data_IF_961688698653
#
_entry.id   IF_961688698653
#
_cell.length_a   1.000
_cell.length_b   1.000
_cell.length_c   1.000
_cell.angle_alpha   90.00
_cell.angle_beta   90.00
_cell.angle_gamma   90.00
#
_symmetry.space_group_name_H-M   'P 1'
#
loop_
_entity.id
_entity.type
_entity.pdbx_description
1 polymer ?
#
# COMPACT_ATOMS: atom_id res chain seq x y z
N UNK A 1 -24.59 43.37 24.21
CA UNK A 1 -23.25 43.73 23.50
C UNK A 1 -22.82 42.27 23.59
N UNK A 2 -23.10 41.21 23.98
CA UNK A 2 -22.84 39.91 24.27
C UNK A 2 -22.50 38.78 23.42
N UNK A 3 -23.61 38.62 22.26
CA UNK A 3 -24.22 38.00 21.05
C UNK A 3 -23.38 37.95 19.47
N UNK A 4 -22.45 39.30 19.87
CA UNK A 4 -21.84 39.46 18.17
C UNK A 4 -20.37 38.60 18.17
N UNK A 5 -20.09 38.61 19.43
CA UNK A 5 -18.15 38.12 19.42
C UNK A 5 -18.02 36.46 19.18
N UNK A 6 -19.50 35.74 19.05
CA UNK A 6 -19.14 34.16 19.35
C UNK A 6 -18.92 33.70 17.50
N UNK A 7 -19.80 34.39 16.52
CA UNK A 7 -19.82 34.56 15.40
C UNK A 7 -18.54 34.42 14.32
N UNK A 8 -17.39 35.32 14.86
CA UNK A 8 -16.02 35.49 14.13
C UNK A 8 -15.24 34.59 14.46
N UNK A 9 -15.40 33.60 15.11
CA UNK A 9 -14.37 32.47 15.27
C UNK A 9 -14.50 31.34 14.36
N UNK A 10 -15.69 30.98 13.53
CA UNK A 10 -15.89 29.65 13.07
C UNK A 10 -15.24 30.14 11.51
N UNK A 11 -15.11 31.39 10.90
CA UNK A 11 -14.56 32.04 9.48
C UNK A 11 -13.24 31.51 9.10
N UNK A 12 -12.64 30.71 9.82
CA UNK A 12 -10.81 30.62 9.55
C UNK A 12 -10.27 28.96 9.44
N UNK A 13 -11.30 27.96 9.05
CA UNK A 13 -10.72 27.01 9.01
C UNK A 13 -11.26 25.75 7.70
N UNK A 14 -11.83 27.02 6.73
CA UNK A 14 -11.73 26.60 5.27
C UNK A 14 -10.32 26.36 4.84
N UNK A 15 -9.69 25.45 5.36
CA UNK A 15 -8.28 24.82 5.11
C UNK A 15 -8.49 24.33 3.45
N UNK A 16 -8.58 25.71 2.44
CA UNK A 16 -8.53 24.71 1.18
C UNK A 16 -7.85 23.95 0.79
N UNK A 17 -8.43 22.72 1.26
CA UNK A 17 -7.38 21.66 0.49
C UNK A 17 -7.28 21.55 -0.96
N UNK A 18 -6.06 21.80 -1.08
CA UNK A 18 -5.64 21.88 -2.81
C UNK A 18 -6.27 20.73 -3.81
N UNK A 19 -6.53 21.43 -4.80
CA UNK A 19 -7.87 20.57 -5.81
C UNK A 19 -7.34 19.22 -6.03
N UNK A 20 -5.65 18.90 -5.98
CA UNK A 20 -4.96 17.77 -6.42
C UNK A 20 -5.42 16.83 -5.08
N UNK A 21 -5.43 17.49 -3.71
CA UNK A 21 -6.21 16.43 -3.09
C UNK A 21 -7.60 15.65 -3.05
N UNK A 22 -7.96 16.38 -4.13
CA UNK A 22 -9.27 15.41 -4.56
C UNK A 22 -8.95 14.44 -5.48
N UNK A 23 -7.91 14.38 -5.80
CA UNK A 23 -7.02 13.24 -7.00
C UNK A 23 -7.61 11.69 -6.48
N UNK A 24 -8.15 10.96 -4.95
CA UNK A 24 -8.48 9.91 -4.71
C UNK A 24 -9.62 10.07 -4.76
N UNK A 25 -10.27 8.61 -5.10
CA UNK A 25 -11.72 8.78 -5.42
C UNK A 25 -12.18 8.55 -4.26
N UNK A 26 -13.86 9.30 -3.81
CA UNK A 26 -14.37 9.54 -2.56
C UNK A 26 -14.88 8.07 -1.76
N UNK A 27 -14.85 6.89 -2.43
CA UNK A 27 -15.23 5.66 -2.34
C UNK A 27 -14.09 4.84 -1.76
N UNK A 28 -12.91 5.24 -2.39
CA UNK A 28 -11.63 4.82 -1.80
C UNK A 28 -11.24 5.63 -0.63
N UNK A 29 -11.32 6.88 -0.36
CA UNK A 29 -11.10 7.76 1.44
C UNK A 29 -11.77 6.84 1.95
N UNK A 30 -13.11 6.19 1.69
CA UNK A 30 -14.51 6.17 2.72
C UNK A 30 -13.90 4.59 3.45
N UNK A 31 -13.52 4.09 2.21
CA UNK A 31 -12.93 2.70 2.89
C UNK A 31 -11.85 2.48 4.05
N UNK A 32 -10.87 3.55 3.11
CA UNK A 32 -9.75 3.67 3.81
C UNK A 32 -9.89 3.75 5.26
N UNK A 33 -11.35 5.29 5.66
CA UNK A 33 -11.42 5.45 6.81
C UNK A 33 -12.10 4.75 7.75
N UNK A 34 -12.44 3.36 7.21
CA UNK A 34 -13.72 2.61 7.81
C UNK A 34 -13.35 1.42 8.06
N UNK A 35 -13.67 0.76 6.92
CA UNK A 35 -12.83 -1.16 6.69
C UNK A 35 -11.67 -1.19 7.05
N UNK A 36 -10.93 -0.22 5.66
CA UNK A 36 -9.62 -0.35 6.10
C UNK A 36 -9.08 -0.25 7.10
N UNK A 37 -8.93 1.49 8.07
CA UNK A 37 -8.52 1.46 8.88
C UNK A 37 -9.01 0.52 10.26
N UNK A 38 -9.78 -0.42 10.47
CA UNK A 38 -9.99 -1.54 10.89
C UNK A 38 -9.09 -2.64 10.82
N UNK A 39 -8.98 -3.00 9.78
CA UNK A 39 -8.47 -4.15 9.40
C UNK A 39 -7.35 -3.76 9.82
N UNK A 40 -6.56 -2.89 9.85
CA UNK A 40 -5.01 -2.46 9.73
C UNK A 40 -5.16 -2.46 11.39
N UNK A 41 -5.84 -1.34 12.14
CA UNK A 41 -6.15 -1.53 13.70
C UNK A 41 -5.86 -3.27 14.46
N UNK A 42 -6.49 -4.17 13.89
CA UNK A 42 -6.78 -5.53 14.06
C UNK A 42 -5.10 -6.07 13.85
N UNK A 43 -4.41 -5.55 12.87
CA UNK A 43 -3.24 -6.22 12.37
C UNK A 43 -2.21 -5.77 13.25
N UNK A 44 -2.34 -4.22 13.06
CA UNK A 44 -1.25 -3.74 14.15
C UNK A 44 -1.40 -4.11 15.67
N UNK A 45 -2.19 -4.63 16.10
CA UNK A 45 -2.19 -4.99 17.56
C UNK A 45 -1.58 -6.02 17.63
N UNK A 46 -1.30 -7.30 16.93
CA UNK A 46 -0.88 -8.45 16.74
C UNK A 46 0.96 -8.23 17.46
N UNK A 47 1.24 -6.89 17.09
CA UNK A 47 2.45 -6.93 17.19
C UNK A 47 3.11 -5.35 17.48
N UNK A 48 2.29 -4.48 18.63
CA UNK A 48 2.87 -2.85 18.52
C UNK A 48 3.91 -2.92 18.11
N UNK A 49 4.58 -3.02 18.92
CA UNK A 49 5.86 -2.99 19.32
C UNK A 49 6.91 -3.61 18.07
N UNK A 50 6.90 -4.09 16.92
CA UNK A 50 7.21 -4.82 15.80
C UNK A 50 6.92 -3.40 14.60
N UNK A 51 5.46 -3.11 14.71
CA UNK A 51 5.24 -1.84 14.00
C UNK A 51 5.41 -0.50 14.39
N UNK A 52 6.36 -0.73 15.38
CA UNK A 52 6.27 0.64 15.93
C UNK A 52 5.91 1.58 16.86
N UNK A 53 4.80 1.29 16.87
CA UNK A 53 3.74 1.79 18.05
C UNK A 53 4.16 1.06 19.72
N UNK A 54 4.40 2.42 20.53
CA UNK A 54 4.39 1.87 21.86
C UNK A 54 3.26 1.19 22.49
N UNK A 55 1.67 0.92 22.31
CA UNK A 55 0.94 -0.31 22.82
C UNK A 55 -0.80 -0.30 22.10
N UNK A 56 -1.99 -0.98 22.13
CA UNK A 56 -3.09 -1.41 21.60
C UNK A 56 -3.87 0.52 21.35
N UNK A 57 -2.89 0.97 22.67
CA UNK A 57 -3.67 2.19 22.97
C UNK A 57 -3.52 3.50 22.32
N UNK A 58 -2.11 3.58 21.71
CA UNK A 58 -1.75 4.42 20.46
C UNK A 58 -2.40 3.73 19.50
N UNK A 59 -2.36 2.67 19.17
CA UNK A 59 -3.20 1.94 17.80
C UNK A 59 -4.44 2.39 17.80
N UNK A 60 -5.32 2.34 18.66
CA UNK A 60 -7.03 2.75 18.38
C UNK A 60 -6.96 4.26 18.23
N UNK A 61 -6.07 5.00 18.34
CA UNK A 61 -6.02 6.37 18.18
C UNK A 61 -5.85 6.80 16.93
N UNK A 62 -5.23 5.86 16.37
CA UNK A 62 -4.60 6.18 14.94
C UNK A 62 -5.92 6.63 13.56
N UNK A 63 -5.69 7.53 12.79
CA UNK A 63 -6.26 7.85 12.07
C UNK A 63 -5.86 7.43 10.70
N UNK A 64 -6.67 8.02 9.24
CA UNK A 64 -6.02 7.72 8.03
C UNK A 64 -5.56 9.29 7.41
N UNK A 65 -4.28 9.29 6.79
CA UNK A 65 -3.95 10.46 6.62
C UNK A 65 -4.36 10.86 4.78
N UNK A 66 -3.35 11.70 4.01
CA UNK A 66 -3.71 11.78 2.81
C UNK A 66 -3.06 10.56 2.11
N UNK A 67 -3.59 10.17 0.96
CA UNK A 67 -3.49 8.95 0.29
C UNK A 67 -3.46 9.78 -1.18
N UNK A 68 -2.66 8.87 -2.08
CA UNK A 68 -2.49 9.31 -4.06
C UNK A 68 -2.86 7.14 -4.45
N UNK A 69 -3.07 7.96 -5.68
CA UNK A 69 -3.16 6.37 -6.54
C UNK A 69 -1.78 6.59 -6.79
N UNK A 70 -1.41 5.07 -6.55
CA UNK A 70 -0.12 4.36 -7.23
C UNK A 70 -0.24 4.21 -8.64
N UNK A 71 0.63 4.68 -9.83
CA UNK A 71 1.25 4.43 -11.28
C UNK A 71 2.33 3.85 -10.69
N UNK A 72 2.57 2.85 -12.33
CA UNK A 72 3.96 2.03 -12.45
C UNK A 72 4.49 2.77 -14.07
N UNK A 73 5.88 2.52 -14.01
CA UNK A 73 6.37 2.61 -15.35
C UNK A 73 6.09 1.74 -16.29
N UNK A 74 5.67 2.07 -17.75
CA UNK A 74 5.88 1.14 -18.48
C UNK A 74 6.71 1.18 -19.19
N UNK A 75 8.01 0.21 -19.25
CA UNK A 75 9.47 0.26 -19.57
C UNK A 75 8.90 0.50 -21.38
N UNK A 76 8.49 0.17 -21.75
CA UNK A 76 8.34 0.55 -23.10
C UNK A 76 7.75 2.05 -23.69
N UNK A 77 6.97 2.63 -22.94
CA UNK A 77 6.68 3.47 -22.81
C UNK A 77 8.30 4.50 -22.66
N UNK A 78 8.57 4.20 -21.59
CA UNK A 78 10.23 5.15 -20.78
C UNK A 78 11.24 4.83 -22.21
N UNK A 79 10.92 4.04 -23.12
CA UNK A 79 12.25 3.34 -23.90
C UNK A 79 12.21 4.86 -24.82
N UNK A 80 10.93 5.39 -25.00
CA UNK A 80 10.56 6.57 -25.88
C UNK A 80 10.33 7.56 -25.59
N UNK A 81 10.40 7.79 -24.67
CA UNK A 81 10.27 9.03 -23.59
C UNK A 81 11.39 9.52 -23.90
N UNK A 82 11.50 11.29 -23.89
CA UNK A 82 12.65 12.11 -23.80
C UNK A 82 11.99 13.11 -22.73
N UNK A 83 11.15 13.71 -22.34
CA UNK A 83 10.81 15.12 -21.70
C UNK A 83 9.52 14.95 -20.71
N UNK A 84 8.40 14.06 -20.92
CA UNK A 84 7.61 13.86 -19.96
C UNK A 84 7.65 11.98 -19.65
N UNK A 85 7.84 12.06 -18.16
CA UNK A 85 7.19 10.76 -17.21
C UNK A 85 6.17 10.30 -17.09
N UNK A 86 5.51 11.41 -16.81
CA UNK A 86 3.76 11.46 -16.88
C UNK A 86 3.16 10.53 -17.76
N UNK A 87 4.25 10.74 -19.21
CA UNK A 87 3.37 9.92 -20.31
C UNK A 87 3.93 8.58 -20.28
N UNK A 88 4.82 7.90 -19.26
CA UNK A 88 5.33 6.98 -19.34
C UNK A 88 4.73 5.48 -18.27
N UNK A 89 3.78 6.80 -17.81
CA UNK A 89 3.27 5.60 -16.55
C UNK A 89 1.62 4.80 -17.24
N UNK A 90 1.58 3.58 -15.89
CA UNK A 90 0.01 3.37 -16.03
C UNK A 90 -0.75 3.13 -15.00
N UNK A 91 -1.86 3.90 -14.99
CA UNK A 91 -2.44 4.20 -13.37
C UNK A 91 -3.00 2.47 -13.06
N UNK A 92 -2.60 2.61 -11.59
CA UNK A 92 -3.26 0.82 -10.75
C UNK A 92 -4.46 1.19 -10.37
N UNK A 93 -5.60 0.34 -10.72
CA UNK A 93 -6.43 0.55 -9.29
C UNK A 93 -5.53 0.18 -7.74
N UNK A 94 -4.33 0.55 -7.35
CA UNK A 94 -3.71 0.85 -6.23
C UNK A 94 -3.69 2.38 -5.36
N UNK A 95 -3.95 1.96 -4.09
CA UNK A 95 -4.12 3.74 -3.47
C UNK A 95 -2.54 3.35 -1.71
N UNK A 96 -1.99 4.19 -2.12
CA UNK A 96 -1.38 3.98 -0.34
C UNK A 96 -1.89 5.43 0.16
N UNK A 97 -2.12 5.36 1.58
CA UNK A 97 -2.62 6.10 2.63
C UNK A 97 -1.57 6.59 3.52
N UNK A 98 -1.18 7.42 4.18
CA UNK A 98 -0.27 7.68 5.45
C UNK A 98 -0.80 7.21 6.48
N UNK A 99 -0.90 6.52 7.79
CA UNK A 99 -1.23 6.13 8.29
C UNK A 99 -0.60 6.93 10.08
N UNK A 100 -1.58 8.08 10.45
CA UNK A 100 -1.15 9.02 11.55
C UNK A 100 -1.15 8.46 12.74
N UNK A 101 -0.83 8.48 13.22
CA UNK A 101 -0.57 8.54 15.23
C UNK A 101 -0.57 9.71 15.79
N UNK A 102 -1.16 10.27 16.08
CA UNK A 102 -1.18 11.80 16.81
C UNK A 102 -1.10 13.15 16.04
N UNK A 103 -1.93 12.84 14.65
CA UNK A 103 -1.35 13.47 13.15
C UNK A 103 0.18 13.51 12.47
N UNK A 104 0.80 12.47 13.18
CA UNK A 104 2.08 12.08 12.54
C UNK A 104 2.33 10.97 11.81
N UNK A 105 2.55 10.35 10.52
CA UNK A 105 2.82 9.55 9.42
C UNK A 105 3.77 8.64 10.37
N UNK A 106 3.20 7.85 10.81
CA UNK A 106 4.03 6.18 11.43
C UNK A 106 4.05 5.35 10.39
N UNK A 107 2.74 4.67 9.60
CA UNK A 107 3.02 4.03 9.10
C UNK A 107 2.07 4.26 7.47
N UNK A 108 2.53 3.04 6.68
CA UNK A 108 1.90 3.25 5.53
C UNK A 108 0.54 2.05 5.38
N UNK A 109 -0.60 2.47 4.55
CA UNK A 109 -1.61 1.49 4.11
C UNK A 109 -2.14 1.54 2.77
N UNK A 110 -1.83 -0.42 1.84
CA UNK A 110 -2.35 0.08 0.66
C UNK A 110 -3.65 -0.48 0.33
N UNK A 111 -4.12 -0.24 -0.08
CA UNK A 111 -5.30 -0.71 -0.86
C UNK A 111 -5.34 -0.63 -2.43
N UNK A 112 -5.69 -2.08 -2.13
CA UNK A 112 -6.37 -2.92 -3.62
C UNK A 112 -7.58 -2.70 -4.21
N UNK A 113 -7.92 -2.56 -5.79
CA UNK A 113 -9.22 -3.13 -6.02
C UNK A 113 -9.08 -3.55 -6.99
N UNK A 114 -9.43 -5.28 -7.12
CA UNK A 114 -9.47 -6.06 -8.01
C UNK A 114 -10.30 -5.58 -9.34
N UNK A 115 -10.10 -6.04 -10.81
CA UNK A 115 -10.82 -5.61 -11.77
C UNK A 115 -12.35 -5.59 -11.50
N UNK A 116 -13.02 -6.84 -10.86
CA UNK A 116 -14.24 -6.78 -10.33
C UNK A 116 -14.73 -7.08 -8.94
N UNK A 117 -13.67 -6.74 -8.32
CA UNK A 117 -13.69 -7.07 -6.59
C UNK A 117 -14.21 -5.89 -5.86
N UNK A 118 -14.38 -6.77 -4.77
CA UNK A 118 -14.12 -5.39 -3.46
C UNK A 118 -13.14 -4.67 -3.26
N UNK A 119 -12.87 -3.35 -2.21
CA UNK A 119 -11.56 -2.34 -2.06
C UNK A 119 -10.60 -3.57 -1.18
N UNK A 120 -9.59 -4.11 -1.27
CA UNK A 120 -9.14 -4.49 0.06
C UNK A 120 -7.91 -4.07 0.69
N UNK A 121 -7.10 -3.95 1.81
CA UNK A 121 -6.03 -3.83 2.78
C UNK A 121 -5.14 -5.11 1.52
N UNK A 122 -4.17 -4.80 1.04
CA UNK A 122 -3.16 -5.54 0.50
C UNK A 122 -1.57 -5.69 1.67
N UNK A 123 -1.66 -4.45 2.03
CA UNK A 123 -0.13 -4.25 2.75
C UNK A 123 -0.36 -2.94 3.76
N UNK A 124 0.09 -3.27 5.05
CA UNK A 124 0.24 -2.39 6.23
C UNK A 124 1.63 -2.24 6.86
N UNK A 125 1.74 -1.23 7.58
CA UNK A 125 3.35 -0.85 8.30
C UNK A 125 3.88 -0.12 7.30
N UNK A 126 5.20 -0.91 7.57
CA UNK A 126 6.11 -0.04 6.96
C UNK A 126 6.53 1.36 6.83
N UNK A 127 7.53 1.81 6.34
CA UNK A 127 8.01 3.46 6.54
C UNK A 127 7.49 4.14 5.58
N UNK A 128 6.77 5.30 6.09
CA UNK A 128 5.90 6.44 5.24
C UNK A 128 6.71 7.39 5.26
N UNK A 129 7.84 7.81 5.43
CA UNK A 129 8.88 8.85 5.09
C UNK A 129 9.05 9.11 3.74
N UNK A 130 8.81 8.68 2.83
CA UNK A 130 9.08 8.64 0.99
C UNK A 130 7.65 9.34 0.34
N UNK A 131 6.60 8.53 1.02
CA UNK A 131 5.31 9.17 0.64
C UNK A 131 4.93 10.57 1.18
N UNK A 132 5.08 10.53 2.68
CA UNK A 132 4.98 11.95 3.46
C UNK A 132 5.87 12.69 2.87
N UNK A 133 6.77 12.68 2.59
CA UNK A 133 8.25 13.77 2.03
C UNK A 133 7.37 14.26 0.49
N UNK A 134 6.71 13.17 -0.29
CA UNK A 134 6.45 13.76 -1.53
C UNK A 134 5.45 14.64 -1.31
N UNK A 135 4.11 14.17 -0.24
CA UNK A 135 2.90 14.91 -0.22
C UNK A 135 3.17 16.42 0.55
N UNK A 136 3.84 16.23 1.66
CA UNK A 136 4.66 17.66 1.89
C UNK A 136 5.26 18.23 0.84
N UNK A 137 6.12 18.14 0.07
CA UNK A 137 6.62 18.42 -1.19
C UNK A 137 5.48 19.13 -2.07
N UNK A 138 4.54 18.62 -2.48
CA UNK A 138 3.35 18.68 -3.17
C UNK A 138 2.58 20.01 -2.74
N UNK A 139 2.34 19.63 -1.08
CA UNK A 139 1.99 20.94 -0.66
C UNK A 139 2.66 22.43 -0.49
N UNK A 140 3.93 22.08 -0.73
CA UNK A 140 4.98 23.22 -0.41
C UNK A 140 4.88 23.97 -1.94
N UNK A 141 4.12 23.43 -2.90
CA UNK A 141 4.66 23.71 -4.31
C UNK A 141 3.17 24.42 -4.64
N UNK A 142 2.22 24.53 -3.63
CA UNK A 142 0.75 24.95 -4.26
C UNK A 142 0.09 24.08 -5.02
N UNK A 143 -1.00 25.25 -5.81
CA UNK A 143 -1.86 24.62 -6.62
C UNK A 143 -1.31 23.73 -7.90
N UNK A 144 -0.91 22.94 -8.23
CA UNK A 144 -0.07 21.87 -8.93
C UNK A 144 -1.06 21.35 -9.94
N UNK A 145 -1.26 21.07 -10.93
CA UNK A 145 -2.20 19.97 -11.28
C UNK A 145 -2.26 18.96 -11.06
N UNK A 146 -3.22 18.01 -10.89
CA UNK A 146 -3.15 16.28 -10.88
C UNK A 146 -1.75 15.47 -10.51
N UNK A 147 -0.97 15.46 -9.62
CA UNK A 147 0.34 14.79 -9.34
C UNK A 147 0.37 13.38 -9.94
N UNK A 148 0.82 12.95 -10.36
CA UNK A 148 0.84 11.34 -10.44
C UNK A 148 2.03 11.03 -9.70
N UNK A 149 1.54 10.39 -8.58
CA UNK A 149 2.64 9.59 -7.65
C UNK A 149 3.08 8.35 -8.21
N UNK A 150 4.39 8.19 -8.59
CA UNK A 150 5.26 6.60 -9.32
C UNK A 150 5.58 6.34 -7.99
N UNK A 151 5.54 4.73 -8.29
CA UNK A 151 6.57 3.93 -7.43
C UNK A 151 7.22 3.49 -8.01
N UNK A 152 8.80 3.51 -7.39
CA UNK A 152 9.62 2.82 -8.04
C UNK A 152 9.90 1.84 -6.73
N UNK A 153 9.81 0.84 -6.82
CA UNK A 153 10.50 -0.10 -5.93
C UNK A 153 10.00 0.28 -4.32
N UNK A 154 10.50 0.65 -3.47
CA UNK A 154 10.55 1.58 -1.98
C UNK A 154 10.19 2.79 -1.81
N UNK A 155 10.72 3.61 -2.82
CA UNK A 155 10.71 5.25 -3.53
C UNK A 155 9.45 5.44 -4.20
N UNK A 156 8.62 6.89 -4.03
CA UNK A 156 7.75 7.15 -4.68
C UNK A 156 8.23 8.73 -5.71
N UNK A 157 8.00 8.81 -6.79
CA UNK A 157 8.24 10.22 -7.18
C UNK A 157 6.68 10.69 -7.60
N UNK A 158 6.56 12.09 -7.25
CA UNK A 158 5.81 12.17 -7.93
C UNK A 158 5.84 13.45 -8.62
N UNK A 159 5.38 13.01 -9.66
CA UNK A 159 5.49 13.82 -11.30
C UNK A 159 4.04 14.81 -11.66
N UNK A 160 4.15 16.06 -11.97
CA UNK A 160 3.17 17.18 -11.90
C UNK A 160 3.42 18.05 -13.09
N UNK A 161 2.18 18.90 -13.71
CA UNK A 161 2.64 20.10 -14.25
C UNK A 161 2.58 21.12 -13.52
N UNK A 162 3.08 22.34 -14.10
CA UNK A 162 3.03 23.67 -13.42
C UNK A 162 3.65 24.45 -14.35
N UNK A 163 2.73 25.91 -14.67
CA UNK A 163 3.09 26.95 -15.59
C UNK A 163 3.30 25.99 -17.47
N UNK A 164 2.65 25.33 -17.36
CA UNK A 164 2.55 24.20 -18.46
C UNK A 164 4.07 23.73 -19.14
N UNK A 165 4.65 23.47 -18.05
CA UNK A 165 6.25 22.42 -17.65
C UNK A 165 6.11 21.55 -16.69
N UNK A 166 6.36 20.37 -17.13
CA UNK A 166 6.55 18.66 -15.97
C UNK A 166 7.84 18.84 -15.55
N UNK A 167 7.33 18.81 -14.03
CA UNK A 167 7.99 18.66 -12.62
C UNK A 167 8.14 17.75 -12.29
N UNK A 168 9.36 17.16 -11.38
CA UNK A 168 9.33 15.70 -10.48
C UNK A 168 10.11 16.46 -9.23
N UNK A 169 8.96 15.66 -8.01
CA UNK A 169 9.90 15.30 -6.78
C UNK A 169 9.63 13.67 -6.81
N UNK A 170 11.56 13.91 -6.03
CA UNK A 170 11.87 12.51 -5.75
C UNK A 170 12.44 12.77 -4.59
N UNK A 171 12.01 11.27 -3.63
CA UNK A 171 12.81 11.22 -2.27
C UNK A 171 14.04 10.96 -2.48
N UNK A 172 15.12 11.47 -1.25
CA UNK A 172 16.47 10.65 -1.21
C UNK A 172 16.43 9.82 -0.32
N UNK A 173 16.25 8.67 -0.50
CA UNK A 173 17.26 7.76 0.44
C UNK A 173 18.49 8.20 0.04
N UNK A 174 19.27 8.05 1.56
CA UNK A 174 21.06 8.27 1.56
C UNK A 174 21.57 6.72 1.73
N UNK A 175 21.65 6.45 0.43
CA UNK A 175 22.73 5.53 -0.24
C UNK A 175 23.02 5.40 -1.40
N UNK A 176 22.18 5.32 -2.55
CA UNK A 176 21.93 4.73 -4.13
C UNK A 176 21.85 6.22 -4.68
N UNK A 177 21.22 7.48 -4.55
CA UNK A 177 20.83 8.79 -4.90
C UNK A 177 22.34 9.44 -5.55
N UNK A 178 23.12 9.56 -4.74
CA UNK A 178 24.32 10.76 -4.88
C UNK A 178 25.25 9.67 -5.89
N UNK A 179 25.43 8.61 -5.52
CA UNK A 179 25.40 7.44 -6.85
C UNK A 179 24.93 7.43 -8.11
N UNK A 180 23.98 7.92 -7.92
CA UNK A 180 23.17 8.23 -9.27
C UNK A 180 23.00 9.11 -10.01
N UNK A 181 23.71 10.22 -9.86
CA UNK A 181 23.50 11.51 -10.25
C UNK A 181 22.25 12.55 -9.38
N UNK A 182 21.14 11.94 -8.62
CA UNK A 182 20.14 12.60 -8.63
C UNK A 182 20.16 14.23 -7.65
N UNK A 183 19.66 14.91 -8.36
CA UNK A 183 20.11 16.06 -7.51
C UNK A 183 19.84 16.39 -6.10
N UNK A 184 20.12 16.52 -4.83
CA UNK A 184 19.97 16.50 -3.72
C UNK A 184 18.82 17.75 -2.84
N UNK A 185 17.72 18.09 -3.54
CA UNK A 185 16.86 19.37 -3.30
C UNK A 185 15.79 18.99 -2.97
N UNK A 186 14.79 19.55 -2.41
CA UNK A 186 13.14 19.94 -2.27
C UNK A 186 12.47 20.35 -3.36
N UNK A 187 13.47 20.80 -4.47
CA UNK A 187 12.94 21.63 -5.41
C UNK A 187 12.54 21.34 -6.43
N UNK A 188 11.58 21.07 -6.84
CA UNK A 188 11.00 20.20 -8.08
C UNK A 188 11.88 20.24 -9.65
N UNK A 189 12.11 19.21 -10.13
CA UNK A 189 13.29 19.42 -10.82
C UNK A 189 12.52 19.06 -12.33
N UNK A 190 13.27 19.30 -13.75
CA UNK A 190 12.59 18.59 -14.95
C UNK A 190 13.31 16.99 -15.04
N UNK A 191 11.99 16.19 -15.76
CA UNK A 191 12.43 14.71 -15.93
C UNK A 191 13.38 14.34 -16.44
N UNK A 192 13.81 15.02 -17.64
CA UNK A 192 14.78 14.53 -18.18
C UNK A 192 16.09 13.39 -17.96
N UNK A 193 16.61 14.28 -16.94
CA UNK A 193 17.49 13.62 -16.09
C UNK A 193 17.23 11.99 -15.87
N UNK A 194 16.16 12.44 -15.38
CA UNK A 194 15.72 10.83 -14.23
C UNK A 194 15.10 10.21 -15.36
N UNK A 195 15.18 10.23 -16.05
CA UNK A 195 14.11 9.56 -17.42
C UNK A 195 15.82 9.16 -18.17
N UNK A 196 16.81 9.59 -18.12
CA UNK A 196 18.20 8.87 -18.61
C UNK A 196 18.56 7.95 -17.98
N UNK A 197 18.57 8.29 -16.46
CA UNK A 197 18.71 7.39 -15.44
C UNK A 197 17.92 6.13 -15.33
N UNK A 198 16.20 6.31 -15.74
CA UNK A 198 15.87 5.23 -15.45
C UNK A 198 15.96 4.33 -16.97
N UNK A 199 16.11 4.65 -17.93
CA UNK A 199 16.49 4.04 -19.03
C UNK A 199 17.90 3.36 -19.53
N UNK A 200 18.69 3.79 -18.55
CA UNK A 200 20.01 3.38 -17.78
C UNK A 200 20.10 1.78 -17.17
N UNK A 201 18.96 2.17 -16.03
CA UNK A 201 18.58 0.89 -15.36
C UNK A 201 18.31 0.03 -15.97
N UNK A 202 17.33 0.41 -16.85
CA UNK A 202 16.25 -0.67 -17.70
C UNK A 202 17.57 -1.61 -19.15
N UNK A 203 18.60 -0.83 -19.25
CA UNK A 203 19.12 -1.65 -19.88
C UNK A 203 20.52 -2.31 -19.82
N UNK A 204 21.25 -1.96 -18.24
CA UNK A 204 21.98 -2.54 -17.97
C UNK A 204 21.55 -3.85 -17.01
N UNK A 205 20.04 -4.12 -17.14
CA UNK A 205 19.43 -5.13 -16.49
C UNK A 205 19.46 -6.31 -17.35
N UNK A 206 19.52 -6.00 -18.37
CA UNK A 206 19.55 -6.83 -20.28
C UNK A 206 20.84 -7.97 -19.79
N UNK A 207 21.61 -7.74 -19.26
CA UNK A 207 22.86 -8.34 -19.30
C UNK A 207 22.84 -10.16 -18.13
N UNK A 208 21.65 -9.85 -17.66
CA UNK A 208 21.87 -11.10 -16.46
C UNK A 208 21.06 -12.31 -16.64
N UNK A 209 20.91 -12.29 -18.10
CA UNK A 209 19.80 -13.74 -18.07
C UNK A 209 19.74 -14.87 -17.49
N UNK A 210 20.90 -14.95 -16.34
CA UNK A 210 21.16 -16.23 -15.92
C UNK A 210 20.33 -16.43 -14.50
N UNK A 211 19.95 -15.60 -13.69
CA UNK A 211 19.15 -15.86 -12.62
C UNK A 211 18.03 -14.82 -12.82
N UNK A 212 16.84 -15.52 -12.59
CA UNK A 212 15.62 -14.91 -13.17
C UNK A 212 15.05 -14.02 -11.61
N UNK A 213 15.61 -12.75 -11.92
CA UNK A 213 14.80 -11.56 -11.53
C UNK A 213 15.04 -10.66 -12.43
N UNK A 214 13.19 -11.01 -13.28
CA UNK A 214 12.74 -10.41 -14.36
C UNK A 214 12.22 -8.74 -13.94
N UNK A 215 12.59 -7.93 -14.93
CA UNK A 215 12.04 -6.89 -15.14
C UNK A 215 11.71 -6.10 -14.26
N UNK A 216 12.05 -4.74 -14.55
CA UNK A 216 11.16 -3.22 -13.38
C UNK A 216 9.74 -3.31 -13.70
N UNK A 217 9.34 -4.17 -14.16
CA UNK A 217 7.50 -4.62 -14.03
C UNK A 217 7.23 -5.29 -13.32
N UNK A 218 8.18 -6.82 -13.09
CA UNK A 218 7.42 -8.03 -13.08
C UNK A 218 7.07 -8.90 -11.58
N UNK A 219 7.71 -7.74 -10.82
CA UNK A 219 7.32 -8.22 -9.26
C UNK A 219 6.27 -8.39 -8.70
N UNK A 220 5.34 -7.80 -8.68
CA UNK A 220 4.09 -7.27 -8.43
C UNK A 220 3.27 -7.80 -9.31
N UNK A 221 3.00 -8.87 -9.90
CA UNK A 221 1.91 -9.73 -9.94
C UNK A 221 1.66 -10.29 -8.86
N UNK A 222 0.93 -10.33 -7.59
CA UNK A 222 0.20 -10.46 -6.30
C UNK A 222 0.77 -12.15 -6.29
N UNK A 223 2.00 -12.66 -5.75
CA UNK A 223 1.92 -13.53 -5.32
C UNK A 223 1.14 -14.01 -4.18
N UNK A 224 0.10 -14.61 -4.81
CA UNK A 224 -0.61 -15.53 -4.34
C UNK A 224 -0.61 -16.24 -3.07
N UNK A 225 -0.26 -15.09 -1.85
CA UNK A 225 0.44 -15.93 -0.91
C UNK A 225 -0.95 -16.08 0.26
N UNK A 226 -1.80 -16.59 -0.05
CA UNK A 226 -2.78 -16.73 0.39
C UNK A 226 -2.42 -17.29 1.72
N UNK A 227 -1.53 -17.25 2.74
CA UNK A 227 -1.49 -17.38 4.12
C UNK A 227 -2.39 -17.73 4.69
N UNK A 228 -3.84 -17.27 4.80
CA UNK A 228 -5.05 -17.09 5.69
C UNK A 228 -5.60 -18.10 5.26
N UNK A 229 -5.66 -18.10 4.00
CA UNK A 229 -6.57 -19.47 3.22
C UNK A 229 -5.85 -20.81 3.49
N UNK A 230 -4.58 -20.90 3.34
CA UNK A 230 -3.41 -21.49 3.70
C UNK A 230 -3.74 -22.47 5.49
N UNK A 231 -3.92 -21.69 6.25
CA UNK A 231 -4.02 -21.77 7.62
C UNK A 231 -5.40 -22.34 7.93
N UNK A 232 -6.53 -22.03 6.86
CA UNK A 232 -8.20 -22.43 7.47
C UNK A 232 -7.99 -23.68 6.61
N UNK A 233 -7.32 -23.84 5.75
CA UNK A 233 -7.25 -25.51 4.71
C UNK A 233 -6.30 -26.51 5.89
N UNK A 234 -5.12 -25.84 6.29
CA UNK A 234 -4.55 -27.14 7.35
C UNK A 234 -5.14 -27.57 8.24
N UNK A 235 -6.15 -26.46 9.21
CA UNK A 235 -6.88 -26.51 10.49
C UNK A 235 -8.45 -27.29 9.47
N UNK A 236 -8.96 -27.46 8.24
CA UNK A 236 -10.41 -28.22 8.08
C UNK A 236 -9.43 -29.43 7.90
N UNK A 237 -8.51 -29.42 7.37
CA UNK A 237 -8.07 -30.71 7.09
C UNK A 237 -7.99 -31.80 8.57
N UNK A 238 -6.78 -30.83 9.31
CA UNK A 238 -6.86 -31.70 11.41
C UNK A 238 -8.54 -31.81 11.69
N UNK A 239 -9.35 -31.32 11.44
CA UNK A 239 -10.53 -31.25 11.56
C UNK A 239 -11.37 -32.52 11.12
N UNK A 240 -11.51 -32.95 9.73
CA UNK A 240 -11.87 -33.97 8.74
C UNK A 240 -10.72 -35.19 9.55
N UNK A 241 -9.70 -35.06 9.57
CA UNK A 241 -9.40 -36.33 9.91
C UNK A 241 -9.17 -36.60 11.30
N UNK A 242 -9.49 -35.85 12.52
CA UNK A 242 -9.82 -35.88 13.26
C UNK A 242 -11.47 -36.20 13.91
N UNK A 243 -12.39 -35.83 13.04
CA UNK A 243 -13.58 -36.31 13.02
C UNK A 243 -13.68 -37.89 12.37
N UNK A 244 -12.86 -37.90 11.34
CA UNK A 244 -12.65 -39.74 10.82
C UNK A 244 -12.23 -40.40 11.57
N UNK A 245 -11.18 -40.21 12.63
CA UNK A 245 -10.54 -41.27 13.58
C UNK A 245 -11.77 -41.50 14.74
N UNK A 246 -11.88 -40.38 15.31
CA UNK A 246 -13.32 -40.43 15.99
C UNK A 246 -14.30 -41.47 15.43
N UNK A 247 -14.92 -41.71 14.37
CA UNK A 247 -16.35 -42.56 13.76
C UNK A 247 -15.55 -43.44 13.33
N UNK A 248 -14.00 -43.60 13.01
CA UNK A 248 -13.33 -45.01 13.07
C UNK A 248 -13.58 -45.78 14.25
N UNK A 249 -12.85 -45.06 15.08
CA UNK A 249 -13.00 -45.42 16.57
C UNK A 249 -14.47 -46.23 17.37
N UNK A 250 -15.12 -44.89 17.35
CA UNK A 250 -16.50 -45.33 17.57
C UNK A 250 -17.46 -46.72 16.64
N UNK A 251 -17.41 -46.66 15.62
CA UNK A 251 -17.57 -47.92 14.65
C UNK A 251 -16.72 -49.49 14.88
N UNK A 252 -15.63 -49.18 15.26
CA UNK A 252 -14.80 -50.32 15.79
C UNK A 252 -15.64 -50.72 16.81
N UNK A 253 -16.16 -49.59 17.99
CA UNK A 253 -16.45 -50.14 19.30
C UNK A 253 -17.65 -50.59 19.09
N UNK A 254 -18.68 -50.50 18.24
CA UNK A 254 -20.05 -50.61 18.05
C UNK A 254 -20.02 -51.75 17.58
N UNK A 255 -19.24 -52.67 16.70
CA UNK A 255 -18.98 -53.59 15.80
C UNK A 255 -18.11 -54.57 17.15
N UNK A 256 -17.47 -53.92 17.85
CA UNK A 256 -17.22 -55.09 18.95
C UNK A 256 -17.99 -55.83 19.94
N UNK A 257 -18.91 -54.65 20.55
CA UNK A 257 -19.96 -54.79 21.10
C UNK A 257 -21.02 -55.76 20.21
N UNK A 258 -21.16 -55.47 19.55
CA UNK A 258 -22.20 -56.70 18.47
C UNK A 258 -21.53 -57.83 17.97
N UNK A 259 -20.57 -58.12 18.34
CA UNK A 259 -19.74 -59.22 18.27
C UNK A 259 -19.46 -59.56 19.63
N UNK A 260 -19.34 -59.37 20.57
CA UNK A 260 -19.65 -60.07 22.21
C UNK A 260 -21.23 -60.01 22.58
N UNK A 261 -22.41 -59.61 22.08
CA UNK A 261 -23.34 -60.30 22.30
C UNK A 261 -23.83 -61.43 21.65
N UNK A 262 -23.29 -61.69 19.90
CA UNK A 262 -23.64 -62.93 19.34
C UNK A 262 -22.79 -63.89 20.03
N UNK A 263 -21.78 -63.54 21.09
CA UNK A 263 -20.86 -64.89 21.56
C UNK A 263 -21.44 -65.38 22.72
N UNK A 264 -22.59 -64.94 22.93
CA UNK A 264 -23.55 -64.88 24.72
C UNK A 264 -24.20 -65.79 24.37
N UNK A 265 -24.72 -66.20 22.95
CA UNK A 265 -25.69 -67.56 22.76
C UNK A 265 -25.44 -68.80 22.31
N UNK A 266 -24.04 -68.87 22.50
CA UNK A 266 -23.85 -70.71 22.56
C UNK A 266 -22.85 -71.04 23.94
#
# INVERSE_FOLDING_TARGET
MLLLTVASFLLFLSISSPAWAQAVAKDVVSFASTEGLTLIKEGLSKDPEGYGYANDAEISEITIGEGMQIYFIDGAKLKQASNSLIETVIPQEIWEFLVLSSGVPKSKMIIQKDSTGPYQVTEFGGNPDTLAYVIQSLHAEGAVSEPTLIRERDEYIAAFKKDNQELIIAPQQASAAESKGLPSNLEPHTPEHLIEVLQTMQNDSSDDEQDGSGTLASAYYADDNNHLTRSITISAIIALVAVFLIWAYLRRRKFLSSFKDRLKIY
#
